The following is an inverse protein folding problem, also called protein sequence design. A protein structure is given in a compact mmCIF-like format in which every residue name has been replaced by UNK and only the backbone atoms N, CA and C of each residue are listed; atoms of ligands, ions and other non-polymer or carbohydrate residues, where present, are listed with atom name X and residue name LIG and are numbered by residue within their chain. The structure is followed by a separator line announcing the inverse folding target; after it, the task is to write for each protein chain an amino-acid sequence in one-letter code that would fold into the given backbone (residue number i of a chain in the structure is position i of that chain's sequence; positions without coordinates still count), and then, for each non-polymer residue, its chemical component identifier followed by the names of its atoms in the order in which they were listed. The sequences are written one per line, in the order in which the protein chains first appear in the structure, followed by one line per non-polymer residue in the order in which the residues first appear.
data_IF_528042419606
#
_entry.id   IF_528042419606
#
_cell.length_a   1.000
_cell.length_b   1.000
_cell.length_c   1.000
_cell.angle_alpha   90.00
_cell.angle_beta   90.00
_cell.angle_gamma   90.00
#
_symmetry.space_group_name_H-M   'P 1'
#
loop_
_entity.id
_entity.type
_entity.pdbx_description
1 polymer ?
#
# COMPACT_ATOMS: atom_id res chain seq x y z
N UNK A 1 36.47 58.83 32.75
CA UNK A 1 35.11 58.85 32.31
C UNK A 1 35.95 57.65 31.19
N UNK A 2 35.22 56.22 31.41
CA UNK A 2 35.30 55.03 30.94
C UNK A 2 33.98 54.56 30.12
N UNK A 3 33.72 55.06 28.76
CA UNK A 3 32.39 54.54 28.09
C UNK A 3 32.75 52.46 27.85
N UNK A 4 31.79 51.71 28.80
CA UNK A 4 31.54 50.78 28.62
C UNK A 4 30.45 50.43 28.11
N UNK A 5 30.82 50.42 26.35
CA UNK A 5 29.44 49.82 25.62
C UNK A 5 29.49 48.53 25.29
N UNK A 6 28.13 47.76 26.25
CA UNK A 6 27.65 46.65 25.61
C UNK A 6 27.30 46.23 24.84
N UNK A 7 27.97 45.58 24.43
CA UNK A 7 27.38 45.14 22.67
C UNK A 7 26.15 44.18 23.14
N UNK A 8 24.85 44.80 23.12
CA UNK A 8 23.74 43.76 22.97
C UNK A 8 24.02 42.75 21.88
N UNK A 9 24.51 41.22 22.10
CA UNK A 9 24.53 40.38 20.91
C UNK A 9 23.35 40.05 20.82
N UNK A 10 21.67 40.27 20.36
CA UNK A 10 20.90 39.83 19.42
C UNK A 10 20.47 38.83 18.73
N UNK A 11 21.14 37.51 19.48
CA UNK A 11 20.96 36.20 18.79
C UNK A 11 19.87 35.87 18.36
N UNK A 12 19.56 35.79 17.01
CA UNK A 12 18.43 35.82 16.84
C UNK A 12 17.99 34.11 16.30
N UNK A 13 17.52 33.25 17.57
CA UNK A 13 18.04 32.11 17.57
C UNK A 13 16.89 31.40 15.99
N UNK A 14 17.84 30.55 15.46
CA UNK A 14 16.44 30.23 14.25
C UNK A 14 15.42 28.89 14.89
N UNK A 15 14.40 28.70 14.69
CA UNK A 15 13.91 28.03 15.12
C UNK A 15 13.89 26.36 15.15
N UNK A 16 14.76 26.02 14.23
CA UNK A 16 15.31 24.32 14.20
C UNK A 16 16.34 24.31 15.74
N UNK A 17 17.10 25.72 16.38
CA UNK A 17 18.21 25.24 17.30
C UNK A 17 17.38 25.54 18.65
N UNK A 18 15.99 26.46 18.85
CA UNK A 18 16.21 27.00 19.69
C UNK A 18 16.06 26.14 21.06
N UNK A 19 15.71 24.96 20.82
CA UNK A 19 15.71 23.41 21.63
C UNK A 19 16.86 22.85 22.05
N UNK A 20 17.37 22.89 20.75
CA UNK A 20 19.27 22.25 20.51
C UNK A 20 20.24 22.74 21.61
N UNK A 21 20.19 24.02 21.39
CA UNK A 21 21.10 24.97 21.76
C UNK A 21 21.08 25.72 23.38
N UNK A 22 20.53 24.35 24.41
CA UNK A 22 21.25 24.70 25.58
C UNK A 22 20.26 25.26 26.43
N UNK A 23 18.72 25.55 26.74
CA UNK A 23 17.92 25.62 28.03
C UNK A 23 16.96 24.49 28.17
N UNK A 24 17.32 24.38 29.21
CA UNK A 24 15.65 23.48 29.61
C UNK A 24 14.24 24.27 29.37
N UNK A 25 13.08 23.14 28.35
CA UNK A 25 12.09 23.78 28.04
C UNK A 25 11.32 24.21 29.03
N UNK A 26 11.74 23.98 30.80
CA UNK A 26 11.02 24.08 31.95
C UNK A 26 11.29 25.90 32.05
N UNK A 27 12.62 26.41 31.60
CA UNK A 27 13.30 27.35 31.02
C UNK A 27 12.83 28.89 30.75
N UNK A 28 12.88 27.89 29.34
CA UNK A 28 12.26 28.85 28.15
C UNK A 28 11.07 29.44 28.61
N UNK A 29 10.05 28.06 29.18
CA UNK A 29 8.62 28.49 29.42
C UNK A 29 8.68 29.52 30.45
N UNK A 30 9.09 29.66 31.46
CA UNK A 30 9.67 30.21 32.44
C UNK A 30 9.98 31.78 32.36
N UNK A 31 10.56 31.51 31.25
CA UNK A 31 11.28 32.63 31.20
C UNK A 31 10.01 33.86 29.46
N UNK A 32 9.15 33.20 29.14
CA UNK A 32 8.17 33.44 28.18
C UNK A 32 8.93 33.68 26.75
N UNK A 33 9.94 33.23 26.26
CA UNK A 33 11.32 33.02 25.10
C UNK A 33 10.58 32.31 23.78
N UNK A 34 10.56 33.27 22.76
CA UNK A 34 9.68 32.57 21.35
C UNK A 34 10.60 33.25 20.51
N UNK A 35 10.82 32.34 19.64
CA UNK A 35 11.61 32.31 18.23
C UNK A 35 11.13 34.01 17.54
N UNK A 36 12.57 34.63 17.27
CA UNK A 36 11.90 35.91 16.32
C UNK A 36 10.81 35.45 15.16
N UNK A 37 11.18 34.66 14.80
CA UNK A 37 10.83 34.06 13.57
C UNK A 37 9.79 32.76 13.89
N UNK A 38 8.71 32.70 14.55
CA UNK A 38 8.06 31.73 14.58
C UNK A 38 7.06 31.52 13.34
N UNK A 39 6.78 30.40 12.89
CA UNK A 39 6.41 29.89 11.57
C UNK A 39 5.81 28.55 11.70
N UNK A 40 4.41 28.28 10.97
CA UNK A 40 4.27 26.78 10.87
C UNK A 40 4.77 25.81 10.93
N UNK A 41 5.79 26.03 9.58
CA UNK A 41 6.84 25.13 9.28
C UNK A 41 8.18 24.55 10.90
N UNK A 42 7.98 25.56 10.99
CA UNK A 42 8.97 25.77 12.46
C UNK A 42 8.04 24.67 13.92
N UNK A 43 7.28 24.94 13.95
CA UNK A 43 6.31 24.21 14.86
C UNK A 43 6.07 22.98 14.28
N UNK A 44 6.33 22.50 12.80
CA UNK A 44 5.79 21.40 12.14
C UNK A 44 7.18 20.85 12.55
N UNK A 45 8.30 20.88 12.56
CA UNK A 45 9.72 20.42 12.73
C UNK A 45 9.87 19.91 14.08
N UNK A 46 9.33 20.39 15.02
CA UNK A 46 9.35 19.90 16.06
C UNK A 46 8.44 18.63 16.67
N UNK A 47 7.40 18.79 15.88
CA UNK A 47 6.32 17.37 15.72
C UNK A 47 7.09 16.27 15.11
N UNK A 48 7.68 16.72 14.04
CA UNK A 48 8.00 15.67 13.03
C UNK A 48 8.89 14.65 14.30
N UNK A 49 9.88 15.71 14.87
CA UNK A 49 10.73 15.04 15.92
C UNK A 49 10.45 14.30 16.99
N UNK A 50 9.16 14.33 17.06
CA UNK A 50 8.54 14.16 18.42
C UNK A 50 8.68 14.59 19.40
N UNK A 51 8.94 16.25 19.83
CA UNK A 51 9.02 17.16 20.34
C UNK A 51 8.18 17.92 20.54
N UNK A 52 7.07 17.03 21.71
CA UNK A 52 5.74 17.44 21.45
C UNK A 52 5.30 18.72 22.50
N UNK A 53 5.98 18.77 23.76
CA UNK A 53 6.47 19.47 24.80
C UNK A 53 6.30 21.18 24.00
N UNK A 54 7.44 20.80 23.36
CA UNK A 54 8.38 21.72 22.92
C UNK A 54 6.76 22.51 21.36
N UNK A 55 6.49 21.43 21.05
CA UNK A 55 5.63 21.94 20.22
C UNK A 55 4.12 22.93 20.28
N UNK A 56 3.65 22.14 21.70
CA UNK A 56 2.62 22.44 22.79
C UNK A 56 2.91 23.99 22.90
N UNK A 57 4.02 24.18 23.90
CA UNK A 57 4.56 25.80 23.81
C UNK A 57 4.25 26.67 22.84
N UNK A 58 4.90 26.20 21.56
CA UNK A 58 4.97 27.12 20.20
C UNK A 58 3.86 26.79 19.72
N UNK A 59 2.94 26.22 19.65
CA UNK A 59 1.28 26.71 19.68
C UNK A 59 0.92 27.34 20.50
N UNK A 60 0.40 27.49 21.89
CA UNK A 60 0.36 28.09 22.47
C UNK A 60 0.47 30.22 22.30
N UNK A 61 1.69 29.93 21.67
CA UNK A 61 2.62 31.54 21.63
C UNK A 61 2.14 31.84 20.02
N UNK A 62 1.76 31.14 19.38
CA UNK A 62 1.57 31.14 18.02
C UNK A 62 0.30 32.21 17.93
N UNK A 63 -0.84 32.06 18.82
CA UNK A 63 -1.74 32.79 18.49
C UNK A 63 -2.28 33.79 18.74
N UNK A 64 -0.95 34.31 18.95
CA UNK A 64 -0.27 36.13 19.28
C UNK A 64 0.19 36.68 18.04
N UNK A 65 0.94 36.28 17.07
CA UNK A 65 1.77 36.08 16.39
C UNK A 65 1.49 36.00 14.92
N UNK A 66 -0.18 35.95 14.74
CA UNK A 66 -0.74 35.56 13.38
C UNK A 66 -0.16 35.03 12.53
N UNK A 67 0.70 33.32 12.82
CA UNK A 67 0.79 32.40 12.47
C UNK A 67 -0.62 31.27 12.04
N UNK A 68 -0.40 30.96 10.51
CA UNK A 68 -1.55 30.04 9.79
C UNK A 68 -0.92 28.88 10.42
N UNK A 69 -1.76 28.00 11.43
CA UNK A 69 -1.86 26.77 11.82
C UNK A 69 -2.60 25.79 10.96
N UNK A 70 -3.34 26.62 10.17
CA UNK A 70 -3.68 25.16 9.26
C UNK A 70 -2.96 24.34 8.78
N UNK A 71 -2.20 24.42 8.22
CA UNK A 71 -1.16 23.54 7.87
C UNK A 71 -0.33 22.37 9.31
N UNK A 72 -0.07 23.26 10.16
CA UNK A 72 -0.25 22.66 11.26
C UNK A 72 -1.31 21.37 12.08
N UNK A 73 -2.38 21.77 11.62
CA UNK A 73 -3.78 21.24 11.84
C UNK A 73 -3.58 19.76 11.43
N UNK A 74 -3.44 20.61 9.99
CA UNK A 74 -3.64 19.69 8.92
C UNK A 74 -2.38 18.13 9.11
N UNK A 75 -1.43 18.28 9.38
CA UNK A 75 -0.20 17.51 10.03
C UNK A 75 -1.00 16.45 11.33
N UNK A 76 -0.89 17.10 12.08
CA UNK A 76 -1.80 16.38 13.09
C UNK A 76 -2.74 15.72 12.77
N UNK A 77 -3.33 16.08 12.27
CA UNK A 77 -4.85 15.18 11.70
C UNK A 77 -4.39 14.28 10.77
N UNK A 78 -3.30 14.43 10.00
CA UNK A 78 -2.32 13.03 9.33
C UNK A 78 -2.02 12.06 10.23
N UNK A 79 -1.05 12.58 11.33
CA UNK A 79 -0.26 12.04 12.20
C UNK A 79 -1.36 10.98 13.12
N UNK A 80 -2.49 11.58 13.67
CA UNK A 80 -3.42 10.72 14.31
C UNK A 80 -4.00 9.86 13.48
N UNK A 81 -4.47 10.11 11.90
CA UNK A 81 -4.99 8.80 11.57
C UNK A 81 -3.84 7.61 11.41
N UNK A 82 -2.92 7.93 10.74
CA UNK A 82 -1.61 7.08 11.04
C UNK A 82 -1.25 6.24 12.62
N UNK A 83 -1.47 6.66 13.26
CA UNK A 83 -1.34 6.19 14.38
C UNK A 83 -2.33 5.69 15.00
N UNK A 84 -3.95 6.04 14.63
CA UNK A 84 -5.21 5.07 15.06
C UNK A 84 -5.35 4.15 13.89
N UNK A 85 -4.57 4.06 13.00
CA UNK A 85 -4.22 3.15 11.59
C UNK A 85 -3.36 1.68 12.37
N UNK A 86 -2.34 2.28 12.84
CA UNK A 86 -1.35 1.36 13.67
C UNK A 86 -1.68 0.92 14.72
N UNK A 87 -2.54 1.46 15.97
CA UNK A 87 -3.55 1.12 16.92
C UNK A 87 -4.10 -0.04 16.68
N UNK A 88 -4.77 0.53 15.61
CA UNK A 88 -6.14 -0.79 15.25
C UNK A 88 -5.24 -1.80 15.22
N UNK A 89 -4.15 -2.31 14.86
CA UNK A 89 -3.14 -3.49 14.02
C UNK A 89 -3.03 -4.25 15.23
N UNK A 90 -3.32 -3.59 17.03
CA UNK A 90 -3.24 -4.94 18.24
C UNK A 90 -4.12 -4.95 18.41
N UNK A 91 -5.53 -4.31 17.88
CA UNK A 91 -7.12 -4.85 17.90
C UNK A 91 -6.96 -6.26 17.28
N UNK A 92 -6.28 -6.61 16.38
CA UNK A 92 -6.87 -7.54 15.28
C UNK A 92 -6.78 -9.05 15.82
N UNK A 93 -7.93 -10.08 15.69
CA UNK A 93 -7.50 -11.09 15.81
C UNK A 93 -5.97 -11.99 15.17
N UNK A 94 -5.64 -13.09 16.08
CA UNK A 94 -4.22 -13.75 15.60
C UNK A 94 -4.35 -14.41 14.40
N UNK A 95 -6.22 -14.85 14.50
CA UNK A 95 -5.74 -15.97 13.51
C UNK A 95 -6.89 -15.43 12.00
N UNK A 96 -6.47 -15.35 11.02
CA UNK A 96 -7.18 -14.65 9.85
C UNK A 96 -8.21 -16.31 8.98
N UNK A 97 -9.51 -15.10 8.38
CA UNK A 97 -10.23 -15.31 8.19
C UNK A 97 -9.62 -16.15 6.61
N UNK A 98 -10.08 -17.39 6.57
CA UNK A 98 -9.73 -17.13 4.93
C UNK A 98 -10.57 -17.10 4.06
N UNK A 99 -9.96 -16.52 2.64
CA UNK A 99 -11.11 -16.30 1.60
C UNK A 99 -10.47 -16.84 0.38
N UNK A 100 -11.64 -17.74 -0.30
CA UNK A 100 -11.08 -17.69 -1.90
C UNK A 100 -10.90 -16.26 -2.56
N UNK A 101 -9.85 -15.95 -2.99
CA UNK A 101 -9.86 -14.72 -4.34
C UNK A 101 -10.47 -14.78 -5.37
N UNK A 102 -11.47 -13.73 -5.49
CA UNK A 102 -12.03 -13.78 -6.94
C UNK A 102 -11.05 -13.75 -7.68
N UNK A 103 -11.20 -14.46 -8.78
CA UNK A 103 -10.08 -14.03 -10.13
C UNK A 103 -10.61 -14.48 -11.66
N UNK A 104 -10.09 -14.01 -13.09
CA UNK A 104 -10.37 -13.92 -14.16
C UNK A 104 -9.25 -14.72 -14.67
N UNK A 105 -9.68 -15.30 -15.62
CA UNK A 105 -8.62 -15.89 -16.64
C UNK A 105 -9.34 -15.66 -18.10
N UNK A 106 -8.00 -15.49 -19.24
CA UNK A 106 -8.41 -15.59 -20.80
C UNK A 106 -7.06 -16.14 -20.90
N UNK A 107 -6.73 -16.53 -22.10
CA UNK A 107 -5.78 -17.33 -23.17
C UNK A 107 -5.34 -16.70 -24.05
N UNK A 108 -4.59 -16.88 -25.32
CA UNK A 108 -3.56 -16.58 -26.13
C UNK A 108 -3.39 -18.13 -26.38
N UNK A 109 -2.79 -18.14 -27.70
CA UNK A 109 -2.08 -19.33 -28.48
C UNK A 109 -1.22 -20.32 -27.65
N UNK A 110 -0.11 -18.85 -27.12
CA UNK A 110 1.28 -19.35 -26.68
C UNK A 110 0.71 -19.29 -25.10
N UNK A 111 -0.19 -18.44 -24.26
CA UNK A 111 -0.26 -17.85 -22.80
C UNK A 111 -1.15 -18.39 -22.30
N UNK A 112 -1.69 -18.85 -21.11
CA UNK A 112 -3.11 -18.48 -20.01
C UNK A 112 -2.47 -16.96 -19.50
N UNK A 113 -3.22 -16.34 -18.79
CA UNK A 113 -3.46 -14.89 -18.35
C UNK A 113 -4.37 -15.27 -17.13
N UNK A 114 -4.02 -14.73 -16.14
CA UNK A 114 -4.95 -14.84 -14.65
C UNK A 114 -4.95 -13.17 -14.20
N UNK A 115 -5.93 -13.10 -13.64
CA UNK A 115 -6.26 -12.04 -12.89
C UNK A 115 -6.78 -12.12 -11.31
N UNK A 116 -5.88 -12.09 -10.67
CA UNK A 116 -6.35 -12.74 -9.63
C UNK A 116 -6.64 -11.07 -8.31
N UNK A 117 -8.02 -11.33 -7.43
CA UNK A 117 -8.41 -10.22 -7.07
C UNK A 117 -8.50 -10.18 -5.69
N UNK A 118 -7.82 -9.35 -4.51
CA UNK A 118 -7.56 -9.56 -3.36
C UNK A 118 -8.77 -9.24 -2.46
N UNK A 119 -10.16 -9.80 -3.25
CA UNK A 119 -11.29 -9.57 -2.11
C UNK A 119 -11.97 -10.97 -2.88
N UNK A 120 -13.26 -11.60 -1.69
CA UNK A 120 -14.36 -11.97 -2.44
C UNK A 120 -14.71 -12.09 -3.46
N UNK A 121 -15.14 -10.98 -3.97
CA UNK A 121 -15.65 -11.07 -5.20
C UNK A 121 -14.65 -9.65 -6.17
N UNK A 122 -15.12 -10.04 -7.99
CA UNK A 122 -14.21 -9.01 -8.63
C UNK A 122 -15.00 -7.84 -8.63
N UNK A 123 -15.98 -7.20 -8.35
CA UNK A 123 -16.57 -5.82 -8.68
C UNK A 123 -15.88 -5.71 -7.15
N UNK A 124 -16.10 -5.54 -5.98
CA UNK A 124 -15.75 -5.49 -4.91
C UNK A 124 -14.51 -4.67 -4.53
N UNK A 125 -14.18 -3.56 -3.65
CA UNK A 125 -12.66 -3.01 -3.33
C UNK A 125 -12.39 -4.35 -2.70
N UNK A 126 -10.78 -4.51 -3.53
CA UNK A 126 -9.82 -5.51 -2.64
C UNK A 126 -8.75 -4.87 -1.69
N UNK A 127 -8.02 -5.54 -1.24
CA UNK A 127 -7.01 -5.38 -0.10
C UNK A 127 -5.98 -4.92 -1.19
N UNK A 128 -5.72 -3.51 -1.20
CA UNK A 128 -4.17 -2.67 -1.77
C UNK A 128 -3.40 -2.99 -1.04
N UNK A 129 -3.18 -3.59 0.14
CA UNK A 129 -2.15 -3.64 1.00
C UNK A 129 -2.23 -5.47 1.23
N UNK A 130 -0.86 -6.05 0.76
CA UNK A 130 -0.52 -7.62 1.10
C UNK A 130 0.43 -7.57 1.81
N UNK A 131 0.46 -8.28 2.35
CA UNK A 131 1.96 -9.17 3.09
C UNK A 131 1.84 -10.80 2.91
N UNK A 132 2.95 -11.78 3.46
CA UNK A 132 3.23 -12.95 3.57
C UNK A 132 2.60 -14.12 1.83
N UNK A 133 3.55 -12.67 1.24
CA UNK A 133 2.54 -13.10 -0.22
C UNK A 133 3.37 -14.29 -0.84
N UNK A 134 2.80 -15.95 -1.58
CA UNK A 134 3.20 -16.96 -1.85
C UNK A 134 2.65 -16.87 -3.49
N UNK A 135 3.23 -16.94 -4.52
CA UNK A 135 3.32 -17.76 -5.41
C UNK A 135 4.34 -18.92 -5.82
N UNK A 136 3.83 -19.83 -6.06
CA UNK A 136 4.27 -20.93 -6.63
C UNK A 136 3.49 -21.50 -8.04
N UNK A 137 4.63 -21.65 -8.84
CA UNK A 137 3.97 -21.79 -10.22
C UNK A 137 4.10 -23.40 -10.40
N UNK A 138 3.55 -24.64 -10.38
CA UNK A 138 4.35 -25.85 -10.78
C UNK A 138 3.59 -26.03 -12.38
N UNK A 139 4.34 -26.98 -12.75
CA UNK A 139 3.76 -27.65 -14.32
C UNK A 139 1.94 -27.97 -14.47
N UNK A 140 1.30 -28.41 -13.33
CA UNK A 140 -0.11 -29.23 -13.29
C UNK A 140 -0.75 -27.87 -12.55
N UNK A 141 0.02 -26.93 -11.31
CA UNK A 141 -1.19 -26.20 -10.69
C UNK A 141 -0.07 -25.08 -10.74
N UNK A 142 -1.08 -23.79 -9.95
CA UNK A 142 -0.86 -22.68 -9.14
C UNK A 142 -1.34 -22.66 -7.81
N UNK A 143 -0.44 -22.63 -6.81
CA UNK A 143 -0.54 -22.22 -5.09
C UNK A 143 -0.80 -20.89 -5.08
N UNK A 144 -0.97 -19.87 -4.64
CA UNK A 144 -1.46 -18.42 -4.45
C UNK A 144 -2.11 -18.34 -2.86
N UNK A 145 -1.07 -17.54 -2.11
CA UNK A 145 -1.55 -17.24 -0.81
C UNK A 145 -0.97 -15.81 -0.58
N UNK A 146 -1.90 -14.65 0.06
CA UNK A 146 -1.38 -13.76 0.19
C UNK A 146 -2.33 -13.10 1.63
N UNK A 147 -1.72 -12.60 2.65
CA UNK A 147 -2.52 -11.81 3.49
C UNK A 147 -3.03 -10.50 3.88
N UNK A 148 -4.05 -9.72 4.34
CA UNK A 148 -4.15 -8.45 4.26
C UNK A 148 -4.97 -8.18 5.27
N UNK A 149 -4.65 -7.08 6.24
CA UNK A 149 -5.83 -6.12 7.62
C UNK A 149 -6.78 -5.59 6.98
N UNK A 150 -8.24 -5.50 6.49
CA UNK A 150 -9.26 -5.20 6.34
C UNK A 150 -10.06 -4.65 7.11
N UNK A 151 -10.78 -3.32 7.55
CA UNK A 151 -11.06 -3.23 8.43
C UNK A 151 -11.87 -3.83 10.01
N UNK A 152 -9.99 -3.90 10.39
CA UNK A 152 -9.46 -4.37 11.57
C UNK A 152 -9.96 -5.99 11.62
N UNK A 153 -9.77 -7.02 10.29
CA UNK A 153 -10.00 -8.18 10.16
C UNK A 153 -8.80 -8.45 9.34
N UNK A 154 -7.69 -9.72 9.79
CA UNK A 154 -7.19 -10.58 9.26
C UNK A 154 -7.96 -11.13 8.04
N UNK A 155 -7.46 -10.81 6.53
CA UNK A 155 -7.90 -11.87 5.57
C UNK A 155 -6.74 -12.59 5.26
N UNK A 156 -6.45 -13.45 4.51
CA UNK A 156 -6.11 -14.98 4.17
C UNK A 156 -6.53 -15.15 2.64
N UNK A 157 -6.29 -14.66 1.78
CA UNK A 157 -6.29 -14.94 0.96
C UNK A 157 -5.77 -16.43 0.33
N UNK A 158 -6.56 -17.62 -0.40
CA UNK A 158 -5.92 -18.55 -0.94
C UNK A 158 -6.62 -19.47 -1.61
N UNK A 159 -5.80 -19.37 -3.18
CA UNK A 159 -6.10 -20.18 -4.54
C UNK A 159 -5.13 -21.22 -4.82
N UNK A 160 -5.83 -22.42 -4.48
CA UNK A 160 -5.28 -23.22 -5.17
C UNK A 160 -5.68 -24.18 -6.90
N UNK A 161 -5.16 -23.74 -8.04
CA UNK A 161 -5.72 -23.73 -9.00
C UNK A 161 -5.08 -24.83 -9.82
N UNK A 162 -5.49 -26.10 -10.14
CA UNK A 162 -5.07 -27.18 -11.03
C UNK A 162 -5.11 -26.83 -12.67
N UNK A 163 -4.28 -26.94 -13.07
CA UNK A 163 -4.32 -26.26 -14.57
C UNK A 163 -4.85 -27.49 -15.27
N UNK A 164 -5.98 -26.93 -16.47
CA UNK A 164 -6.13 -28.21 -17.67
C UNK A 164 -5.29 -28.83 -18.31
N UNK A 165 -4.38 -28.09 -18.64
CA UNK A 165 -2.96 -29.22 -19.47
C UNK A 165 -1.74 -28.88 -18.41
N UNK A 166 -0.51 -29.35 -18.76
CA UNK A 166 0.78 -28.71 -18.33
C UNK A 166 1.13 -27.25 -18.85
N UNK A 167 1.99 -26.80 -17.87
CA UNK A 167 2.32 -25.22 -18.50
C UNK A 167 4.38 -25.41 -18.06
N UNK A 168 4.48 -24.27 -18.97
CA UNK A 168 5.89 -24.25 -18.95
C UNK A 168 6.37 -22.87 -17.67
N UNK A 169 7.07 -23.61 -16.24
CA UNK A 169 7.05 -22.98 -15.34
C UNK A 169 8.15 -22.01 -15.76
N UNK A 170 9.16 -21.94 -16.35
CA UNK A 170 10.50 -21.27 -16.96
C UNK A 170 9.72 -20.27 -16.82
N UNK A 171 8.78 -19.56 -17.68
CA UNK A 171 8.26 -18.40 -18.44
C UNK A 171 6.64 -18.01 -17.66
N UNK A 172 7.36 -17.29 -16.24
CA UNK A 172 6.43 -16.87 -15.75
C UNK A 172 6.37 -15.32 -15.50
N UNK A 173 5.44 -14.83 -15.36
CA UNK A 173 5.53 -13.34 -15.88
C UNK A 173 4.43 -13.12 -14.61
N UNK A 174 4.27 -11.95 -13.53
CA UNK A 174 3.64 -11.42 -12.86
C UNK A 174 3.46 -10.13 -12.27
N UNK A 175 2.60 -9.55 -12.29
CA UNK A 175 2.65 -7.83 -12.37
C UNK A 175 1.45 -7.42 -11.28
N UNK A 176 1.77 -6.92 -10.24
CA UNK A 176 0.51 -6.39 -9.39
C UNK A 176 0.23 -5.03 -9.49
N UNK A 177 -1.10 -4.54 -9.18
CA UNK A 177 -1.77 -3.70 -9.99
C UNK A 177 -2.26 -2.87 -8.24
N UNK A 178 -2.06 -1.91 -8.00
CA UNK A 178 -2.41 -0.92 -7.05
C UNK A 178 -3.64 -0.92 -6.72
N UNK A 179 -4.33 -1.67 -7.14
CA UNK A 179 -5.79 -1.63 -7.04
C UNK A 179 -6.55 -3.13 -6.05
N UNK A 180 -4.74 -3.55 -5.87
CA UNK A 180 -5.41 -4.94 -5.10
C UNK A 180 -5.58 -6.67 -5.90
N UNK A 181 -4.86 -6.26 -7.07
CA UNK A 181 -4.56 -7.08 -8.10
C UNK A 181 -3.72 -7.71 -8.53
N UNK A 182 -3.63 -9.18 -8.72
CA UNK A 182 -2.21 -9.55 -9.05
C UNK A 182 -2.66 -10.54 -10.48
N UNK A 183 -1.82 -10.13 -11.96
CA UNK A 183 -1.43 -10.78 -12.63
C UNK A 183 -0.99 -11.08 -13.35
N UNK A 184 -1.00 -12.41 -13.66
CA UNK A 184 -0.13 -13.76 -13.69
C UNK A 184 -0.16 -14.12 -15.58
N UNK A 185 0.84 -13.90 -16.15
CA UNK A 185 0.88 -14.69 -17.57
C UNK A 185 2.03 -16.04 -17.41
N UNK A 186 1.30 -16.71 -17.59
CA UNK A 186 2.02 -18.69 -18.11
C UNK A 186 2.24 -18.64 -19.38
N UNK A 187 2.93 -19.18 -19.49
CA UNK A 187 3.48 -20.07 -20.62
C UNK A 187 2.51 -21.25 -21.02
N UNK A 188 2.21 -22.03 -22.33
CA UNK A 188 1.63 -23.25 -22.08
C UNK A 188 2.66 -24.31 -22.61
N UNK A 189 2.65 -25.34 -21.91
CA UNK A 189 4.14 -26.42 -22.58
C UNK A 189 3.41 -26.57 -24.21
N UNK A 190 2.53 -27.28 -24.57
CA UNK A 190 1.80 -27.44 -25.57
C UNK A 190 1.55 -26.27 -26.75
N UNK A 191 2.09 -25.17 -27.03
CA UNK A 191 2.26 -23.93 -27.28
C UNK A 191 2.38 -24.02 -29.03
N UNK A 192 1.55 -23.88 -30.29
CA UNK A 192 0.18 -23.55 -29.85
C UNK A 192 -0.84 -24.42 -29.49
N UNK A 193 -1.79 -24.33 -29.07
CA UNK A 193 -3.38 -24.91 -28.53
C UNK A 193 -4.11 -24.44 -27.77
N UNK A 194 -5.37 -24.34 -27.80
CA UNK A 194 -6.47 -23.89 -27.10
C UNK A 194 -7.36 -24.60 -26.02
N UNK A 195 -7.35 -24.38 -24.94
CA UNK A 195 -7.95 -24.72 -23.49
C UNK A 195 -9.15 -24.81 -23.54
N UNK A 196 -10.16 -26.00 -23.76
CA UNK A 196 -11.66 -25.34 -23.36
C UNK A 196 -11.56 -24.61 -21.62
N UNK A 197 -11.28 -24.70 -21.18
CA UNK A 197 -11.37 -24.21 -19.84
C UNK A 197 -9.34 -24.18 -19.09
N UNK A 198 -9.56 -23.61 -17.98
CA UNK A 198 -8.13 -23.61 -17.76
C UNK A 198 -7.69 -24.37 -15.91
N UNK A 199 -8.72 -24.78 -16.12
CA UNK A 199 -8.63 -25.89 -14.22
C UNK A 199 -9.14 -27.27 -14.95
N UNK A 200 -8.79 -27.88 -14.04
CA UNK A 200 -8.38 -29.92 -14.57
C UNK A 200 -10.16 -29.52 -13.10
N UNK A 201 -10.79 -30.94 -13.53
CA UNK A 201 -12.31 -31.17 -12.17
C UNK A 201 -13.34 -30.14 -12.21
N UNK A 202 -13.12 -29.58 -11.05
CA UNK A 202 -14.89 -28.88 -11.10
C UNK A 202 -14.34 -27.28 -10.94
N UNK A 203 -15.60 -26.52 -11.91
CA UNK A 203 -15.37 -25.28 -11.44
C UNK A 203 -15.14 -24.80 -10.52
N UNK A 204 -13.81 -23.89 -10.31
CA UNK A 204 -13.86 -23.05 -9.21
C UNK A 204 -14.98 -21.91 -9.33
N UNK A 205 -15.75 -21.74 -8.33
CA UNK A 205 -16.87 -20.72 -7.79
C UNK A 205 -16.31 -19.55 -8.10
N UNK A 206 -15.43 -18.94 -7.54
CA UNK A 206 -14.78 -17.77 -7.37
C UNK A 206 -13.78 -17.71 -8.99
N UNK A 207 -13.86 -18.02 -9.77
CA UNK A 207 -13.90 -17.75 -11.32
C UNK A 207 -14.58 -17.48 -12.32
N UNK A 208 -13.93 -16.55 -13.09
CA UNK A 208 -15.04 -15.74 -14.52
C UNK A 208 -13.78 -15.29 -15.05
N UNK A 209 -14.89 -15.60 -16.12
CA UNK A 209 -13.80 -15.20 -17.89
C UNK A 209 -13.24 -13.29 -17.75
N UNK A 210 -11.98 -13.25 -18.20
CA UNK A 210 -11.80 -11.98 -18.52
C UNK A 210 -11.95 -11.51 -20.13
N UNK A 211 -12.90 -11.18 -20.11
CA UNK A 211 -13.49 -10.82 -21.19
C UNK A 211 -12.92 -9.67 -21.91
N UNK A 212 -12.17 -9.09 -21.32
CA UNK A 212 -11.05 -7.93 -22.46
C UNK A 212 -9.99 -8.57 -22.83
N UNK A 213 -9.22 -9.39 -22.26
CA UNK A 213 -8.27 -10.18 -22.62
C UNK A 213 -8.77 -11.03 -23.40
N UNK A 214 -9.30 -11.65 -23.63
CA UNK A 214 -9.98 -12.73 -24.27
C UNK A 214 -9.96 -12.30 -25.86
N UNK A 215 -11.01 -11.13 -25.91
CA UNK A 215 -11.70 -10.50 -27.22
C UNK A 215 -10.39 -10.04 -27.75
N UNK A 216 -8.91 -9.78 -27.03
CA UNK A 216 -7.75 -9.36 -27.68
C UNK A 216 -7.25 -10.44 -28.90
N UNK A 217 -7.82 -11.76 -28.40
CA UNK A 217 -7.16 -12.94 -28.84
C UNK A 217 -8.20 -13.86 -29.80
N UNK A 218 -9.38 -13.16 -29.81
CA UNK A 218 -10.57 -14.22 -29.94
C UNK A 218 -10.68 -14.39 -31.45
N UNK A 219 -10.02 -13.66 -32.49
CA UNK A 219 -9.63 -14.11 -33.73
C UNK A 219 -8.46 -14.99 -34.21
N UNK A 220 -8.02 -14.93 -33.21
CA UNK A 220 -6.42 -15.94 -33.61
C UNK A 220 -7.06 -17.46 -32.63
N UNK A 221 -7.58 -17.54 -32.19
CA UNK A 221 -8.29 -18.59 -31.70
C UNK A 221 -9.66 -19.45 -32.27
N UNK A 222 -10.26 -18.73 -32.91
CA UNK A 222 -11.04 -19.16 -33.57
C UNK A 222 -10.36 -19.72 -34.97
N UNK A 223 -9.37 -18.91 -35.51
CA UNK A 223 -8.58 -19.53 -37.23
C UNK A 223 -7.91 -20.43 -36.21
N UNK A 224 -7.56 -20.98 -35.64
CA UNK A 224 -6.62 -22.28 -35.02
C UNK A 224 -7.53 -23.17 -35.09
N UNK A 225 -8.93 -22.97 -34.38
CA UNK A 225 -9.47 -24.21 -34.17
C UNK A 225 -10.77 -24.52 -35.61
N UNK A 226 -10.62 -23.48 -36.29
CA UNK A 226 -11.51 -23.82 -37.90
C UNK A 226 -10.06 -24.35 -38.70
N UNK A 227 -9.07 -24.01 -38.39
CA UNK A 227 -8.04 -25.00 -39.00
C UNK A 227 -7.60 -26.44 -38.27
N UNK A 228 -7.94 -26.89 -37.57
CA UNK A 228 -7.53 -27.88 -36.96
C UNK A 228 -8.95 -28.82 -37.23
N UNK A 229 -10.03 -28.12 -37.50
CA UNK A 229 -11.62 -29.06 -37.67
C UNK A 229 -11.48 -29.61 -39.01
N UNK A 230 -10.34 -29.42 -39.76
CA UNK A 230 -10.61 -29.93 -41.26
C UNK A 230 -9.47 -30.89 -41.46
#
# INVERSE_FOLDING_TARGET
MFFLTLLHVSFGLLCEDMFEQAYDLKDIIAQQIVPEHLSAQCISSYIKKGAYEEAEYLISKAGSSKVDLNSVMNLLLSYKRSIASLTSLFDVENEPQIVKPSFRWAQSLTHIYLDIKFSHRFDSAGCTHVYDKIIKVKKDHLEFSAKCIYSKQKLQFELNLPFYEVIDTRYTETNEILTGRLEIKIQKWKAPSVWPQIYSGEKPQNMSPWWDMQEQFNEQLKQHQDLNAL
#
